data_IF_222226637466
#
_entry.id   IF_222226637466
#
_cell.length_a   1.000
_cell.length_b   1.000
_cell.length_c   1.000
_cell.angle_alpha   90.00
_cell.angle_beta   90.00
_cell.angle_gamma   90.00
#
_symmetry.space_group_name_H-M   'P 1'
#
loop_
_entity.id
_entity.type
_entity.pdbx_description
1 polymer ?
#
# COMPACT_ATOMS: atom_id res chain seq x y z
N UNK A 1 -1.47 -91.56 -21.56
CA UNK A 1 0.22 -91.30 -21.46
C UNK A 1 0.08 -89.61 -21.41
N UNK A 2 -0.61 -88.59 -21.16
CA UNK A 2 -0.66 -87.26 -20.95
C UNK A 2 -1.35 -86.39 -19.57
N UNK A 3 -2.10 -87.21 -18.90
CA UNK A 3 -2.05 -86.62 -17.16
C UNK A 3 -0.59 -86.45 -16.74
N UNK A 4 -0.07 -87.39 -16.44
CA UNK A 4 1.05 -87.57 -15.61
C UNK A 4 2.34 -86.46 -15.93
N UNK A 5 2.19 -86.28 -17.40
CA UNK A 5 3.27 -84.86 -17.77
C UNK A 5 2.90 -83.98 -17.35
N UNK A 6 1.04 -83.44 -17.45
CA UNK A 6 0.67 -81.95 -17.38
C UNK A 6 0.84 -81.95 -15.81
N UNK A 7 0.46 -83.01 -14.86
CA UNK A 7 0.68 -82.85 -13.45
C UNK A 7 2.11 -82.73 -13.02
N UNK A 8 3.28 -83.35 -13.56
CA UNK A 8 5.17 -83.05 -13.39
C UNK A 8 5.17 -81.58 -13.68
N UNK A 9 4.57 -81.00 -14.80
CA UNK A 9 5.17 -79.62 -15.43
C UNK A 9 4.33 -78.88 -14.33
N UNK A 10 3.38 -79.23 -13.71
CA UNK A 10 2.24 -78.24 -12.89
C UNK A 10 3.36 -77.88 -11.67
N UNK A 11 3.45 -79.15 -11.37
CA UNK A 11 4.38 -79.61 -9.94
C UNK A 11 5.89 -78.62 -10.05
N UNK A 12 6.49 -78.95 -11.10
CA UNK A 12 7.67 -78.25 -11.79
C UNK A 12 7.95 -76.74 -11.56
N UNK A 13 6.76 -76.21 -12.40
CA UNK A 13 6.82 -74.71 -12.28
C UNK A 13 6.16 -73.97 -10.49
N UNK A 14 5.50 -75.13 -10.30
CA UNK A 14 5.08 -74.98 -8.74
C UNK A 14 6.77 -74.70 -7.51
N UNK A 15 7.61 -75.67 -7.63
CA UNK A 15 8.59 -76.11 -7.17
C UNK A 15 9.48 -74.82 -7.52
N UNK A 16 9.78 -73.87 -8.94
CA UNK A 16 10.07 -73.14 -9.59
C UNK A 16 9.86 -71.83 -9.04
N UNK A 17 8.66 -71.72 -8.57
CA UNK A 17 7.59 -70.42 -8.05
C UNK A 17 7.89 -70.70 -6.56
N UNK A 18 8.07 -71.37 -5.76
CA UNK A 18 8.32 -71.51 -4.71
C UNK A 18 9.82 -71.11 -4.01
N UNK A 19 10.64 -71.93 -5.16
CA UNK A 19 12.25 -71.20 -4.64
C UNK A 19 12.39 -69.92 -5.58
N UNK A 20 11.58 -69.73 -6.48
CA UNK A 20 11.61 -68.09 -6.64
C UNK A 20 11.29 -67.12 -5.23
N UNK A 21 10.12 -67.59 -5.17
CA UNK A 21 9.51 -66.86 -3.30
C UNK A 21 10.58 -66.42 -2.37
N UNK A 22 11.13 -67.79 -2.00
CA UNK A 22 11.88 -67.80 -1.37
C UNK A 22 13.57 -67.09 -1.44
N UNK A 23 14.02 -67.21 -2.61
CA UNK A 23 15.49 -66.35 -3.25
C UNK A 23 14.98 -64.74 -3.01
N UNK A 24 13.81 -64.74 -3.57
CA UNK A 24 13.32 -63.24 -3.20
C UNK A 24 13.17 -62.58 -1.66
N UNK A 25 12.85 -63.64 -0.66
CA UNK A 25 12.43 -62.98 0.52
C UNK A 25 13.84 -62.84 1.50
N UNK A 26 14.94 -64.09 1.04
CA UNK A 26 15.97 -64.05 1.37
C UNK A 26 17.11 -62.43 0.65
N UNK A 27 17.05 -62.62 -0.39
CA UNK A 27 17.45 -61.32 -1.02
C UNK A 27 16.82 -59.72 -0.62
N UNK A 28 15.53 -59.85 -0.66
CA UNK A 28 14.85 -58.99 0.02
C UNK A 28 15.29 -58.41 1.53
N UNK A 29 16.34 -58.14 1.33
CA UNK A 29 16.71 -57.18 2.95
C UNK A 29 15.93 -56.00 2.96
N UNK A 30 15.21 -55.61 3.91
CA UNK A 30 14.58 -54.16 4.23
C UNK A 30 15.53 -52.87 4.40
N UNK A 31 15.97 -52.37 3.76
CA UNK A 31 16.70 -51.10 4.22
C UNK A 31 16.21 -49.66 4.30
N UNK A 32 16.35 -49.37 5.80
CA UNK A 32 16.18 -47.83 6.04
C UNK A 32 16.49 -46.97 4.51
N UNK A 33 15.65 -45.94 4.12
CA UNK A 33 16.20 -45.10 3.68
C UNK A 33 15.83 -43.91 3.76
N UNK A 34 16.31 -42.65 4.55
CA UNK A 34 16.23 -41.87 4.42
C UNK A 34 15.71 -40.88 3.38
N UNK A 35 14.67 -40.38 3.51
CA UNK A 35 13.92 -40.34 2.32
C UNK A 35 14.05 -38.29 2.42
N UNK A 36 14.96 -37.40 1.84
CA UNK A 36 14.72 -36.44 2.01
C UNK A 36 13.78 -35.46 1.64
N UNK A 37 12.78 -35.48 2.26
CA UNK A 37 11.38 -34.35 1.63
C UNK A 37 11.86 -33.11 1.37
N UNK A 38 12.77 -32.44 1.56
CA UNK A 38 13.36 -31.37 1.86
C UNK A 38 12.74 -30.22 2.96
N UNK A 39 12.99 -29.00 3.35
CA UNK A 39 12.72 -28.80 4.30
C UNK A 39 11.24 -28.54 5.04
N UNK A 40 10.52 -28.54 5.76
CA UNK A 40 8.94 -28.43 6.42
C UNK A 40 8.89 -27.31 6.03
N UNK A 41 7.47 -27.14 5.85
CA UNK A 41 6.85 -26.06 5.32
C UNK A 41 6.98 -24.46 6.68
N UNK A 42 7.53 -24.73 8.14
CA UNK A 42 7.73 -24.09 8.92
C UNK A 42 9.23 -23.53 8.40
N UNK A 43 10.06 -24.45 8.32
CA UNK A 43 11.89 -23.98 7.75
C UNK A 43 11.62 -23.27 6.31
N UNK A 44 10.66 -23.58 5.62
CA UNK A 44 10.34 -22.92 3.99
C UNK A 44 10.13 -20.94 4.64
N UNK A 45 8.72 -21.13 5.53
CA UNK A 45 8.35 -19.72 5.97
C UNK A 45 9.58 -19.00 6.80
N UNK A 46 10.23 -19.58 7.42
CA UNK A 46 11.39 -18.98 8.60
C UNK A 46 12.72 -19.22 8.29
N UNK A 47 12.84 -18.78 7.46
CA UNK A 47 14.64 -19.04 7.21
C UNK A 47 15.81 -19.29 8.28
N UNK A 48 15.22 -18.24 9.45
CA UNK A 48 16.19 -18.31 10.88
C UNK A 48 15.43 -19.46 11.71
N UNK A 49 14.93 -20.14 11.36
CA UNK A 49 14.41 -21.34 12.29
C UNK A 49 15.01 -21.90 13.49
N UNK A 50 16.33 -22.40 12.24
CA UNK A 50 17.38 -23.31 13.30
C UNK A 50 18.04 -21.91 14.50
N UNK A 51 18.08 -20.24 13.80
CA UNK A 51 18.72 -19.63 14.48
C UNK A 51 17.90 -19.66 16.32
N UNK A 52 16.63 -19.22 15.92
CA UNK A 52 15.45 -19.44 17.04
C UNK A 52 15.81 -20.65 17.95
N UNK A 53 16.10 -21.29 17.73
CA UNK A 53 16.04 -23.02 17.82
C UNK A 53 17.50 -23.22 18.72
N UNK A 54 18.11 -22.74 18.34
CA UNK A 54 19.47 -23.09 18.83
C UNK A 54 19.72 -22.25 19.81
N UNK A 55 19.30 -20.57 20.00
CA UNK A 55 19.37 -19.41 21.05
C UNK A 55 18.34 -20.34 22.04
N UNK A 56 17.38 -20.99 21.54
CA UNK A 56 16.01 -20.75 22.57
C UNK A 56 16.94 -22.27 23.28
N UNK A 57 17.87 -23.14 22.68
CA UNK A 57 18.57 -24.31 23.28
C UNK A 57 19.19 -23.84 24.67
N UNK A 58 20.11 -22.49 24.20
CA UNK A 58 20.57 -22.24 25.09
C UNK A 58 20.28 -21.64 25.96
N UNK A 59 19.22 -21.21 26.51
CA UNK A 59 17.94 -20.68 27.43
C UNK A 59 17.56 -19.14 27.34
N UNK A 60 18.13 -18.93 26.14
CA UNK A 60 17.25 -17.39 25.19
C UNK A 60 16.16 -17.27 25.16
N UNK A 61 15.33 -16.31 25.82
CA UNK A 61 14.11 -15.68 25.03
C UNK A 61 13.92 -15.64 23.57
N UNK A 62 13.52 -16.20 23.05
CA UNK A 62 13.43 -16.05 21.47
C UNK A 62 12.02 -15.74 20.96
N UNK A 63 12.24 -14.17 20.40
CA UNK A 63 10.67 -14.39 19.69
C UNK A 63 10.86 -13.56 18.05
N UNK A 64 9.93 -13.58 17.52
CA UNK A 64 9.61 -13.41 16.47
C UNK A 64 8.81 -11.85 15.78
N UNK A 65 9.49 -11.00 15.50
CA UNK A 65 8.12 -9.71 14.87
C UNK A 65 7.97 -9.56 13.22
N UNK A 66 7.72 -9.35 12.65
CA UNK A 66 7.16 -8.91 11.33
C UNK A 66 7.46 -7.13 11.30
N UNK A 67 6.99 -6.32 12.47
CA UNK A 67 7.18 -5.12 12.29
C UNK A 67 7.66 -4.55 13.72
N UNK A 68 8.66 -3.16 13.64
CA UNK A 68 8.78 -2.15 14.85
C UNK A 68 8.07 -2.15 15.69
N UNK A 69 7.07 -2.10 15.46
CA UNK A 69 5.53 -1.51 16.00
C UNK A 69 5.82 -2.04 17.41
N UNK A 70 6.54 -3.53 17.37
CA UNK A 70 6.57 -4.21 19.21
C UNK A 70 7.84 -3.14 19.80
N UNK A 71 8.39 -2.31 19.40
CA UNK A 71 9.39 -1.74 20.47
C UNK A 71 8.89 -0.90 21.12
N UNK A 72 7.78 -0.19 21.34
CA UNK A 72 7.13 0.16 22.78
C UNK A 72 6.73 -0.73 24.28
N UNK A 73 6.59 -2.34 23.45
CA UNK A 73 6.85 -3.48 24.60
C UNK A 73 8.19 -3.83 24.93
N UNK A 74 8.76 -3.90 24.24
CA UNK A 74 10.16 -4.05 24.47
C UNK A 74 11.47 -3.68 25.16
N UNK A 75 11.35 -4.18 26.79
CA UNK A 75 12.48 -3.32 28.02
C UNK A 75 13.73 -3.23 26.94
N UNK A 76 13.89 -1.76 26.93
CA UNK A 76 15.83 -1.70 26.46
C UNK A 76 16.51 -2.64 27.01
N UNK A 77 16.74 -2.33 28.30
CA UNK A 77 18.09 -2.74 28.87
C UNK A 77 18.38 -4.59 29.15
N UNK A 78 17.19 -5.08 28.54
CA UNK A 78 17.86 -6.67 28.56
C UNK A 78 17.59 -7.06 27.29
N UNK A 79 17.19 -6.31 26.12
CA UNK A 79 16.95 -7.32 25.07
C UNK A 79 17.41 -6.47 23.49
N UNK A 80 17.33 -7.47 22.81
CA UNK A 80 18.71 -7.84 21.64
C UNK A 80 17.39 -7.72 21.07
N UNK A 81 17.70 -6.84 19.70
CA UNK A 81 16.86 -6.28 18.69
C UNK A 81 17.34 -7.15 17.79
N UNK A 82 17.27 -7.75 16.33
CA UNK A 82 18.40 -8.18 15.28
C UNK A 82 16.88 -7.88 13.77
N UNK A 83 17.41 -6.68 13.58
CA UNK A 83 16.98 -6.40 12.11
C UNK A 83 17.67 -7.74 10.96
N UNK A 84 17.02 -8.68 10.58
CA UNK A 84 17.35 -9.37 9.86
C UNK A 84 16.87 -9.59 8.52
N UNK A 85 15.88 -8.75 8.43
CA UNK A 85 14.96 -8.49 6.99
C UNK A 85 15.72 -6.98 6.15
N UNK A 86 14.83 -6.56 5.01
CA UNK A 86 14.73 -5.61 4.08
C UNK A 86 13.97 -4.47 5.21
N UNK A 87 14.77 -3.12 4.97
CA UNK A 87 14.37 -2.14 5.64
C UNK A 87 14.41 -1.29 4.13
N UNK A 88 14.41 -1.04 2.91
CA UNK A 88 14.19 -0.28 2.32
C UNK A 88 12.69 0.60 2.86
N UNK A 89 11.76 0.37 3.10
CA UNK A 89 10.68 1.40 3.25
C UNK A 89 10.48 1.79 5.06
N UNK A 90 11.64 2.04 5.59
CA UNK A 90 11.58 2.53 6.94
C UNK A 90 11.48 3.77 7.04
N UNK A 91 10.50 4.55 7.25
CA UNK A 91 10.70 6.06 7.81
C UNK A 91 11.77 6.51 8.76
N UNK A 92 11.99 7.83 8.43
CA UNK A 92 13.21 8.66 9.27
C UNK A 92 12.46 8.41 10.72
N UNK A 93 11.28 8.60 10.75
CA UNK A 93 10.66 8.46 12.24
C UNK A 93 10.78 6.90 13.08
N UNK A 94 10.74 6.44 12.29
CA UNK A 94 11.11 4.72 13.21
C UNK A 94 12.64 4.84 13.40
N UNK A 95 13.37 5.21 12.08
CA UNK A 95 14.46 5.29 12.38
C UNK A 95 15.28 5.66 13.62
N UNK A 96 14.72 7.25 14.02
CA UNK A 96 14.47 7.96 15.23
C UNK A 96 14.27 7.08 16.79
N UNK A 97 13.14 6.94 16.10
CA UNK A 97 12.83 5.55 17.81
C UNK A 97 13.51 4.30 17.94
N UNK A 98 14.01 4.09 16.95
CA UNK A 98 14.82 2.81 17.09
C UNK A 98 15.74 3.02 18.01
N UNK A 99 16.81 3.94 17.17
CA UNK A 99 17.73 4.96 18.23
C UNK A 99 17.50 5.14 19.16
N UNK A 100 16.62 5.97 19.78
CA UNK A 100 16.27 6.12 20.75
C UNK A 100 16.07 4.61 22.10
N UNK A 101 15.47 4.09 21.47
CA UNK A 101 15.52 2.77 22.33
C UNK A 101 17.19 1.82 22.21
N UNK A 102 17.75 2.13 21.65
CA UNK A 102 18.93 1.64 21.12
C UNK A 102 19.90 2.52 22.47
N UNK A 103 19.75 3.37 22.24
CA UNK A 103 19.83 5.21 23.07
C UNK A 103 19.87 4.62 24.80
N UNK A 104 18.56 4.25 25.41
CA UNK A 104 18.42 3.28 26.48
C UNK A 104 18.50 2.16 26.60
N UNK A 105 19.35 1.71 26.25
CA UNK A 105 20.13 0.36 26.69
C UNK A 105 19.76 -0.72 26.30
N UNK A 106 18.86 -0.83 24.88
CA UNK A 106 18.60 -1.86 24.42
C UNK A 106 20.21 -1.89 23.40
N UNK A 107 20.43 -3.37 22.79
CA UNK A 107 21.50 -3.80 21.90
C UNK A 107 20.67 -4.09 20.62
N UNK A 108 21.11 -3.56 19.61
CA UNK A 108 20.53 -3.55 17.97
C UNK A 108 21.79 -4.23 17.22
N UNK A 109 21.38 -5.07 16.73
CA UNK A 109 22.02 -5.95 15.39
C UNK A 109 21.19 -5.51 14.19
N UNK A 110 22.09 -5.12 13.09
CA UNK A 110 21.10 -4.61 12.17
C UNK A 110 21.66 -5.46 10.48
N UNK A 111 21.92 -5.99 9.48
CA UNK A 111 22.48 -5.84 8.36
C UNK A 111 22.46 -4.46 7.38
N UNK A 112 23.79 -4.11 7.12
CA UNK A 112 24.13 -3.01 5.77
C UNK A 112 23.47 -3.59 4.47
N UNK A 113 22.52 -2.93 3.96
CA UNK A 113 21.45 -3.42 2.98
C UNK A 113 22.25 -2.57 1.86
N UNK A 114 22.35 -1.58 1.95
CA UNK A 114 22.73 -0.98 0.21
C UNK A 114 24.75 -0.12 0.61
N UNK A 115 24.94 -0.26 -0.94
CA UNK A 115 26.00 0.21 -0.83
C UNK A 115 26.12 1.91 -1.18
N UNK A 116 27.03 2.19 -0.64
CA UNK A 116 27.43 3.85 -0.72
C UNK A 116 27.58 4.47 -1.92
N UNK A 117 26.86 5.48 -2.25
CA UNK A 117 26.89 6.18 -2.97
C UNK A 117 27.82 7.50 -2.88
N UNK A 118 29.11 7.75 -3.68
CA UNK A 118 29.63 9.00 -3.19
C UNK A 118 29.42 10.10 -3.79
N UNK A 119 28.73 9.64 -4.88
CA UNK A 119 28.24 11.38 -5.78
C UNK A 119 27.18 11.55 -4.92
N UNK A 120 26.23 11.20 -3.88
CA UNK A 120 24.91 11.39 -3.52
C UNK A 120 25.12 12.11 -2.02
N UNK A 121 26.57 11.20 -1.31
CA UNK A 121 27.02 11.44 -0.34
C UNK A 121 25.68 10.60 1.11
N UNK A 122 25.26 9.59 0.30
CA UNK A 122 24.34 8.73 1.35
C UNK A 122 23.99 7.47 0.81
N UNK A 123 23.71 6.31 1.29
CA UNK A 123 23.23 5.29 0.79
C UNK A 123 21.85 5.29 1.07
N UNK A 124 21.21 4.29 0.22
CA UNK A 124 19.36 3.65 0.29
C UNK A 124 19.24 3.12 1.53
N UNK A 125 20.22 3.31 2.44
CA UNK A 125 19.75 2.65 4.38
C UNK A 125 19.74 3.56 5.05
N UNK A 126 18.42 4.88 5.33
CA UNK A 126 18.54 5.77 6.51
C UNK A 126 19.12 5.19 7.96
N UNK A 127 19.28 4.00 7.97
CA UNK A 127 19.77 3.45 9.71
C UNK A 127 21.37 3.40 9.28
N UNK A 128 21.88 3.18 8.31
CA UNK A 128 23.49 3.08 8.07
C UNK A 128 23.98 4.44 7.81
N UNK A 129 23.37 4.93 7.19
CA UNK A 129 24.01 6.95 7.17
C UNK A 129 23.78 7.27 8.48
N UNK A 130 22.65 7.06 8.70
CA UNK A 130 22.68 7.94 10.39
C UNK A 130 23.66 7.26 11.47
N UNK A 131 24.17 6.33 11.65
CA UNK A 131 25.42 5.33 11.98
C UNK A 131 26.49 6.13 11.81
N UNK A 132 26.66 6.69 10.91
CA UNK A 132 27.84 6.78 9.90
C UNK A 132 28.80 5.43 9.29
N UNK A 133 28.27 5.09 9.03
CA UNK A 133 29.08 3.56 8.34
C UNK A 133 28.78 3.84 7.01
N UNK A 134 29.56 3.31 6.07
CA UNK A 134 29.49 3.28 4.59
C UNK A 134 29.66 1.38 4.32
N UNK A 135 28.88 1.07 3.46
CA UNK A 135 29.04 -0.51 2.86
C UNK A 135 29.45 -0.02 1.35
N UNK A 136 30.95 -0.77 1.04
CA UNK A 136 31.25 -0.68 -0.57
C UNK A 136 31.28 -2.05 -0.76
N UNK A 137 32.33 -2.63 -1.74
CA UNK A 137 32.43 -3.81 -2.56
C UNK A 137 34.13 -3.73 -1.98
N UNK A 138 34.24 -4.93 -1.59
CA UNK A 138 36.11 -5.62 -1.47
C UNK A 138 36.86 -5.23 -2.26
N UNK A 139 36.50 -5.62 -3.67
CA UNK A 139 36.32 -5.49 -5.15
C UNK A 139 36.99 -4.18 -5.35
N UNK A 140 36.65 -2.98 -4.24
CA UNK A 140 36.92 -1.83 -4.87
C UNK A 140 38.24 -1.14 -3.86
N UNK A 141 38.03 -1.70 -2.88
CA UNK A 141 39.38 -1.15 -1.82
C UNK A 141 40.31 -1.67 -3.06
N UNK A 142 41.31 -0.37 -3.24
CA UNK A 142 42.50 -0.42 -3.38
C UNK A 142 43.77 -0.67 -2.83
N UNK A 143 43.56 -0.69 -1.52
CA UNK A 143 44.57 -1.74 -0.50
C UNK A 143 44.70 -3.25 -1.18
N UNK A 144 46.51 -3.05 -1.20
CA UNK A 144 46.52 -4.33 -1.16
C UNK A 144 46.30 -5.48 -0.08
N UNK A 145 45.59 -6.44 -0.38
CA UNK A 145 45.46 -7.89 0.58
C UNK A 145 46.93 -7.73 1.45
N UNK A 146 47.01 -7.90 2.57
CA UNK A 146 47.99 -8.36 3.24
C UNK A 146 48.02 -9.34 2.70
N UNK A 147 49.02 -9.75 2.34
CA UNK A 147 50.15 -10.84 2.42
C UNK A 147 50.07 -12.02 3.27
N UNK A 148 48.75 -12.70 2.79
CA UNK A 148 48.47 -13.68 3.75
C UNK A 148 49.29 -14.49 3.07
N UNK A 149 50.06 -15.64 3.27
CA UNK A 149 51.22 -16.81 2.82
C UNK A 149 50.80 -18.02 4.00
N UNK A 150 49.68 -17.57 4.97
CA UNK A 150 50.58 -18.33 6.28
C UNK A 150 48.50 -18.73 6.81
N UNK A 151 47.88 -18.24 6.42
CA UNK A 151 46.26 -18.10 6.92
C UNK A 151 46.17 -19.24 5.93
N UNK A 152 45.09 -20.79 7.19
CA UNK A 152 44.46 -21.55 6.51
C UNK A 152 43.42 -21.32 6.14
N UNK A 153 42.46 -19.97 6.45
CA UNK A 153 41.20 -19.45 6.04
C UNK A 153 41.18 -17.85 6.06
N UNK A 154 41.57 -17.48 5.21
CA UNK A 154 41.46 -16.30 4.54
C UNK A 154 40.02 -15.64 4.23
N UNK A 155 39.02 -16.31 3.88
CA UNK A 155 38.00 -16.16 3.31
C UNK A 155 36.83 -16.56 4.86
N UNK A 156 37.27 -16.37 5.99
CA UNK A 156 36.58 -16.65 7.07
C UNK A 156 37.01 -15.46 7.60
N UNK A 157 35.40 -14.60 8.66
CA UNK A 157 35.86 -13.15 9.43
C UNK A 157 36.94 -13.96 10.03
N UNK A 158 37.96 -13.42 11.34
CA UNK A 158 38.31 -13.52 12.40
C UNK A 158 37.81 -12.96 13.30
N UNK A 159 37.21 -13.19 14.81
CA UNK A 159 36.77 -11.98 15.98
C UNK A 159 37.74 -12.08 17.21
N UNK A 160 38.99 -11.93 17.20
CA UNK A 160 39.38 -12.04 18.47
C UNK A 160 39.12 -12.09 19.91
N UNK A 161 38.71 -12.74 20.87
CA UNK A 161 38.49 -12.04 21.99
C UNK A 161 39.84 -11.81 23.13
N UNK A 162 39.47 -10.85 24.13
CA UNK A 162 40.68 -10.39 24.83
C UNK A 162 41.06 -11.67 25.91
N UNK A 163 40.56 -12.60 26.13
CA UNK A 163 40.83 -13.62 26.91
C UNK A 163 41.21 -15.10 26.21
N UNK A 164 41.38 -15.49 24.88
CA UNK A 164 41.49 -16.25 23.74
C UNK A 164 42.21 -16.28 22.92
N UNK A 165 43.31 -17.17 22.86
CA UNK A 165 44.36 -17.73 21.53
C UNK A 165 43.85 -17.87 20.27
N UNK A 166 42.39 -18.33 20.56
CA UNK A 166 42.16 -19.08 18.92
C UNK A 166 40.50 -17.51 18.74
N UNK A 167 40.79 -17.31 17.27
CA UNK A 167 39.91 -16.37 16.91
C UNK A 167 38.56 -17.35 16.55
N UNK A 168 37.34 -16.58 17.00
CA UNK A 168 35.98 -17.59 16.44
C UNK A 168 35.95 -17.05 14.76
N UNK A 169 35.64 -18.25 14.04
CA UNK A 169 35.57 -18.11 12.35
C UNK A 169 34.38 -18.04 12.06
N UNK A 170 33.69 -16.93 11.40
CA UNK A 170 32.43 -16.49 10.99
C UNK A 170 32.67 -15.99 9.08
N UNK A 171 31.45 -16.79 8.86
CA UNK A 171 30.81 -17.09 7.24
C UNK A 171 30.07 -16.19 6.96
N UNK A 172 30.36 -14.60 7.12
CA UNK A 172 30.23 -13.47 6.43
C UNK A 172 30.76 -13.50 4.50
N UNK A 173 29.91 -13.22 3.96
CA UNK A 173 29.80 -12.91 2.61
C UNK A 173 31.06 -11.60 2.10
N UNK A 174 32.32 -11.97 1.87
CA UNK A 174 33.49 -11.23 1.27
C UNK A 174 33.68 -10.24 0.27
N UNK A 175 32.28 -10.33 -0.54
CA UNK A 175 32.14 -9.62 -1.25
C UNK A 175 32.02 -8.05 -0.95
N UNK A 176 31.61 -8.15 0.22
CA UNK A 176 31.02 -6.77 1.13
C UNK A 176 31.94 -6.17 2.03
N UNK A 177 32.39 -4.88 2.21
CA UNK A 177 33.07 -4.06 3.13
C UNK A 177 32.57 -2.93 3.70
N UNK A 178 32.34 -3.24 5.26
CA UNK A 178 32.12 -2.17 6.01
C UNK A 178 33.52 -1.55 6.35
N UNK A 179 33.28 0.14 6.27
CA UNK A 179 33.98 1.41 6.36
C UNK A 179 33.31 2.60 7.65
N UNK A 180 34.18 2.35 8.22
CA UNK A 180 34.19 3.85 9.24
C UNK A 180 34.66 4.77 9.48
N UNK A 181 34.49 5.85 8.56
CA UNK A 181 35.35 7.09 8.36
C UNK A 181 35.32 7.95 9.32
N UNK A 182 34.53 7.43 10.70
CA UNK A 182 34.85 8.28 11.66
C UNK A 182 35.48 7.40 12.73
N UNK A 183 35.71 6.64 12.50
CA UNK A 183 36.57 5.63 13.54
C UNK A 183 35.38 5.76 14.85
N UNK A 184 34.19 5.46 14.52
CA UNK A 184 33.21 5.35 16.12
C UNK A 184 32.81 3.89 16.67
N UNK A 185 34.22 3.00 15.87
CA UNK A 185 33.51 1.30 16.41
C UNK A 185 34.91 0.91 17.21
N UNK A 186 33.88 0.08 18.24
CA UNK A 186 35.15 0.08 19.04
C UNK A 186 35.57 -1.75 18.99
N UNK A 187 34.89 -2.33 18.92
CA UNK A 187 35.27 -3.82 18.47
C UNK A 187 34.79 -3.92 16.77
N UNK A 188 35.56 -4.56 15.80
CA UNK A 188 35.16 -4.91 14.33
C UNK A 188 36.08 -6.79 14.12
N UNK A 189 35.33 -7.31 12.94
CA UNK A 189 35.80 -8.30 12.67
C UNK A 189 36.24 -8.11 11.13
N UNK A 190 37.63 -9.47 10.58
CA UNK A 190 37.78 -8.67 9.31
C UNK A 190 37.80 -10.16 8.86
N UNK A 191 37.71 -10.29 7.47
CA UNK A 191 38.76 -11.24 6.75
C UNK A 191 39.28 -10.97 5.40
N UNK A 192 40.76 -11.11 5.46
CA UNK A 192 41.57 -10.46 4.26
C UNK A 192 41.57 -8.39 4.84
N UNK A 193 40.99 -8.31 3.67
CA UNK A 193 41.04 -6.69 3.53
C UNK A 193 40.03 -6.59 3.60
N UNK A 194 38.94 -7.01 3.96
CA UNK A 194 37.17 -6.79 4.13
C UNK A 194 37.11 -6.49 5.57
N UNK A 195 35.99 -5.78 5.85
CA UNK A 195 35.59 -5.79 7.68
C UNK A 195 33.99 -6.27 7.26
N UNK A 196 33.63 -7.15 8.28
CA UNK A 196 32.11 -7.45 7.86
C UNK A 196 31.21 -7.59 9.22
N UNK A 197 31.75 -7.02 10.37
CA UNK A 197 31.18 -6.69 11.84
C UNK A 197 31.77 -5.21 12.27
N UNK A 198 30.82 -4.94 12.40
CA UNK A 198 31.42 -3.66 13.86
C UNK A 198 30.84 -2.87 14.90
N UNK A 199 30.59 -2.86 15.81
CA UNK A 199 29.96 -2.74 16.91
C UNK A 199 30.33 -0.95 17.64
N UNK A 200 29.40 -0.47 17.56
CA UNK A 200 29.69 1.43 18.63
C UNK A 200 28.33 1.03 19.28
N UNK A 201 29.18 1.95 20.52
CA UNK A 201 28.59 2.18 21.64
C UNK A 201 27.09 3.32 21.09
N UNK A 202 26.38 3.31 21.48
CA UNK A 202 25.41 4.03 21.32
C UNK A 202 24.45 4.28 22.90
N UNK A 203 24.87 5.41 23.50
CA UNK A 203 24.06 5.79 25.19
C UNK A 203 24.28 4.88 26.16
N UNK A 204 23.29 4.30 26.25
CA UNK A 204 23.43 3.01 27.62
C UNK A 204 23.35 1.71 26.68
N UNK A 205 23.33 1.42 25.37
CA UNK A 205 23.39 0.53 24.51
C UNK A 205 24.60 0.45 23.31
N UNK A 206 24.37 -0.91 22.68
CA UNK A 206 25.37 -1.00 21.44
C UNK A 206 24.38 -0.99 20.41
N UNK A 207 25.46 -0.65 19.17
CA UNK A 207 24.80 -0.92 17.66
C UNK A 207 26.05 -1.70 17.18
N UNK A 208 25.43 -3.29 16.13
CA UNK A 208 26.08 -4.13 15.84
C UNK A 208 25.39 -3.57 14.10
N UNK A 209 27.16 -3.62 13.27
CA UNK A 209 26.69 -3.47 12.00
C UNK A 209 27.33 -4.89 11.64
N UNK A 210 26.24 -5.81 10.35
CA UNK A 210 26.81 -6.60 10.08
C UNK A 210 27.00 -6.59 8.53
N UNK A 211 27.76 -6.98 7.43
CA UNK A 211 27.71 -6.78 6.02
C UNK A 211 26.63 -8.17 5.63
N UNK A 212 26.17 -8.99 5.78
CA UNK A 212 25.15 -9.65 6.10
C UNK A 212 24.42 -10.62 6.77
N UNK A 213 23.77 -11.58 6.63
CA UNK A 213 22.89 -12.63 7.79
C UNK A 213 23.15 -13.77 7.38
N UNK A 214 23.26 -14.14 6.03
CA UNK A 214 23.40 -15.49 5.58
C UNK A 214 23.64 -16.86 6.24
N UNK A 215 25.14 -16.13 7.15
CA UNK A 215 25.33 -17.32 8.26
C UNK A 215 24.23 -17.46 9.39
N UNK A 216 23.49 -17.01 9.36
CA UNK A 216 22.48 -17.34 10.47
C UNK A 216 21.34 -17.96 10.06
N UNK A 217 21.39 -17.92 8.85
CA UNK A 217 19.89 -18.94 7.99
C UNK A 217 20.31 -20.40 8.44
N UNK A 218 19.22 -21.23 8.24
CA UNK A 218 19.03 -22.41 8.39
C UNK A 218 20.28 -23.27 7.71
N UNK A 219 20.68 -23.21 6.37
CA UNK A 219 21.85 -23.89 5.50
C UNK A 219 22.99 -23.58 6.24
N UNK A 220 23.28 -22.64 7.09
CA UNK A 220 24.34 -22.36 7.02
C UNK A 220 25.02 -22.13 8.66
N UNK A 221 24.14 -21.73 9.48
CA UNK A 221 24.16 -21.87 10.76
C UNK A 221 24.88 -23.18 11.51
N UNK A 222 25.26 -24.06 11.29
CA UNK A 222 25.80 -25.41 11.39
C UNK A 222 27.06 -25.21 11.23
N UNK A 223 27.49 -24.37 10.21
CA UNK A 223 28.80 -24.17 9.52
C UNK A 223 29.95 -23.32 10.63
N UNK A 224 31.01 -23.85 10.88
CA UNK A 224 32.21 -23.05 11.30
C UNK A 224 31.71 -22.43 12.88
N UNK A 225 31.84 -21.52 13.67
CA UNK A 225 31.68 -20.39 14.62
C UNK A 225 30.28 -19.90 14.48
N UNK A 226 29.36 -19.91 12.84
CA UNK A 226 28.19 -18.95 12.90
C UNK A 226 27.58 -18.63 14.36
N UNK A 227 27.14 -20.39 14.49
CA UNK A 227 26.31 -20.26 15.34
C UNK A 227 26.30 -19.59 17.04
N UNK A 228 27.63 -20.19 17.02
CA UNK A 228 28.39 -18.94 18.18
C UNK A 228 28.49 -17.80 18.50
N UNK A 229 28.58 -17.25 17.06
CA UNK A 229 28.76 -15.87 16.74
C UNK A 229 26.93 -14.96 17.00
N UNK A 230 26.29 -16.14 16.98
CA UNK A 230 25.20 -15.40 17.26
C UNK A 230 25.06 -15.29 18.83
N UNK A 231 25.38 -16.44 19.30
CA UNK A 231 25.03 -16.88 21.02
C UNK A 231 25.81 -15.40 21.75
N UNK A 232 27.13 -15.34 21.26
CA UNK A 232 27.89 -14.13 21.53
C UNK A 232 27.20 -12.75 22.08
N UNK A 233 26.55 -12.30 20.59
CA UNK A 233 26.66 -10.98 20.28
C UNK A 233 24.86 -10.83 20.95
N UNK A 234 24.52 -11.81 21.64
CA UNK A 234 22.70 -11.86 22.23
C UNK A 234 22.90 -12.40 23.45
N UNK A 235 24.15 -12.56 24.06
CA UNK A 235 24.26 -13.51 25.21
C UNK A 235 23.32 -12.48 26.26
N UNK A 236 22.94 -12.94 27.53
CA UNK A 236 22.40 -12.47 28.45
C UNK A 236 21.19 -11.29 28.17
N UNK A 237 20.45 -11.73 27.25
CA UNK A 237 19.57 -10.84 26.40
C UNK A 237 18.46 -11.65 25.93
N UNK A 238 17.17 -11.06 25.86
CA UNK A 238 15.85 -11.57 25.49
C UNK A 238 15.87 -10.99 23.31
N UNK A 239 15.89 -11.88 23.01
CA UNK A 239 15.88 -12.02 21.25
C UNK A 239 14.72 -11.95 20.40
N UNK A 240 14.88 -10.53 20.64
CA UNK A 240 13.45 -10.56 19.05
C UNK A 240 14.69 -10.16 17.75
N UNK A 241 13.79 -11.47 16.98
CA UNK A 241 14.62 -11.42 15.57
C UNK A 241 13.11 -10.96 15.01
N UNK A 242 13.80 -9.63 14.19
CA UNK A 242 12.48 -8.90 12.94
C UNK A 242 13.12 -9.12 11.66
N UNK A 243 12.78 -10.46 10.90
CA UNK A 243 12.62 -10.36 9.73
C UNK A 243 10.99 -10.19 8.72
N UNK A 244 10.88 -9.92 7.52
CA UNK A 244 9.83 -10.20 7.04
C UNK A 244 9.77 -11.93 6.59
N UNK A 245 8.72 -12.52 6.64
CA UNK A 245 8.44 -13.62 6.25
C UNK A 245 8.37 -13.35 4.67
N UNK A 246 8.96 -14.14 3.56
CA UNK A 246 8.59 -14.29 2.46
C UNK A 246 7.47 -15.10 2.16
N UNK A 247 6.34 -13.98 2.20
CA UNK A 247 4.95 -14.61 2.13
C UNK A 247 4.77 -14.82 0.05
N UNK A 248 4.29 -15.86 -0.08
CA UNK A 248 3.86 -16.38 -1.58
C UNK A 248 2.74 -15.34 -1.60
N UNK A 249 2.84 -14.35 -2.57
CA UNK A 249 1.97 -13.70 -3.03
C UNK A 249 0.43 -14.50 -3.14
N UNK A 250 -0.75 -13.24 -3.26
CA UNK A 250 -1.60 -14.25 -3.38
C UNK A 250 -2.27 -14.77 -4.75
N UNK A 251 -1.76 -13.91 -5.93
CA UNK A 251 -1.69 -14.53 -7.11
C UNK A 251 -0.94 -16.00 -7.14
N UNK A 252 0.27 -16.18 -6.51
CA UNK A 252 1.63 -17.26 -6.41
C UNK A 252 0.08 -18.40 -5.87
N UNK A 253 -0.50 -18.18 -4.70
CA UNK A 253 -0.64 -18.80 -4.04
C UNK A 253 -1.78 -19.45 -5.00
N UNK A 254 -3.25 -18.77 -5.18
CA UNK A 254 -4.31 -18.73 -6.14
C UNK A 254 -3.99 -20.08 -7.17
N UNK A 255 -2.69 -19.61 -8.11
CA UNK A 255 -2.25 -20.29 -9.27
C UNK A 255 -1.57 -22.16 -8.62
N UNK A 256 -1.31 -21.92 -7.88
CA UNK A 256 -0.57 -22.93 -7.09
C UNK A 256 -1.68 -24.02 -6.45
N UNK A 257 -2.44 -23.64 -5.70
CA UNK A 257 -3.62 -24.44 -5.10
C UNK A 257 -4.85 -24.23 -5.41
N UNK A 258 -5.60 -23.25 -6.40
CA UNK A 258 -6.67 -23.28 -6.97
C UNK A 258 -6.66 -23.15 -8.59
N UNK A 259 -6.01 -23.74 -9.14
CA UNK A 259 -6.10 -23.32 -10.75
C UNK A 259 -7.77 -23.66 -11.47
N UNK A 260 -8.32 -24.46 -10.35
CA UNK A 260 -10.16 -24.90 -11.23
C UNK A 260 -10.85 -23.60 -10.81
N UNK A 261 -10.48 -22.68 -9.45
CA UNK A 261 -11.89 -21.81 -9.47
C UNK A 261 -11.17 -20.74 -10.46
N UNK A 262 -10.07 -20.49 -10.46
CA UNK A 262 -9.18 -19.31 -11.88
C UNK A 262 -10.17 -19.87 -13.27
N UNK A 263 -10.15 -20.93 -13.29
CA UNK A 263 -10.45 -21.24 -15.07
C UNK A 263 -12.09 -21.32 -14.93
N UNK A 264 -12.99 -21.27 -13.36
CA UNK A 264 -14.46 -20.95 -13.60
C UNK A 264 -14.56 -19.61 -13.39
N UNK A 265 -13.67 -19.22 -12.71
CA UNK A 265 -13.68 -17.85 -12.70
C UNK A 265 -13.91 -17.10 -14.28
N UNK A 266 -12.63 -17.30 -15.27
CA UNK A 266 -12.46 -16.48 -16.68
C UNK A 266 -13.82 -17.56 -17.16
N UNK A 267 -14.02 -18.64 -16.83
CA UNK A 267 -15.56 -19.14 -18.14
C UNK A 267 -16.67 -18.45 -17.47
N UNK A 268 -16.96 -17.85 -16.66
CA UNK A 268 -17.90 -16.90 -15.65
C UNK A 268 -17.85 -15.92 -16.15
N UNK A 269 -16.73 -15.28 -16.37
CA UNK A 269 -16.15 -13.75 -17.02
C UNK A 269 -16.72 -14.08 -18.44
N UNK A 270 -16.27 -14.79 -19.50
CA UNK A 270 -16.53 -15.51 -20.64
C UNK A 270 -17.92 -15.41 -20.75
N UNK A 271 -19.00 -15.85 -20.05
CA UNK A 271 -20.27 -16.29 -20.11
C UNK A 271 -20.79 -15.15 -20.09
N UNK A 272 -20.52 -14.72 -19.18
CA UNK A 272 -21.12 -12.67 -18.78
C UNK A 272 -21.04 -11.95 -19.97
N UNK A 273 -20.15 -12.16 -20.43
CA UNK A 273 -19.38 -11.65 -21.96
C UNK A 273 -20.76 -11.59 -23.16
N UNK A 274 -20.56 -12.79 -22.89
CA UNK A 274 -21.52 -13.47 -23.88
C UNK A 274 -23.17 -13.56 -23.52
N UNK A 275 -23.34 -13.62 -22.45
CA UNK A 275 -25.05 -12.73 -22.31
C UNK A 275 -25.14 -11.74 -22.60
N UNK A 276 -24.10 -10.57 -22.06
CA UNK A 276 -24.56 -9.20 -22.22
C UNK A 276 -24.21 -8.72 -23.71
N UNK A 277 -23.32 -10.09 -24.62
CA UNK A 277 -23.08 -9.02 -25.97
C UNK A 277 -24.48 -9.97 -26.94
N UNK A 278 -24.21 -10.76 -26.59
CA UNK A 278 -25.91 -11.45 -27.32
C UNK A 278 -27.04 -10.47 -26.85
N UNK A 279 -27.22 -9.38 -27.97
CA UNK A 279 -28.53 -8.51 -28.47
C UNK A 279 -29.47 -9.04 -28.61
N UNK A 280 -30.91 -9.78 -27.78
CA UNK A 280 -31.87 -10.14 -28.09
C UNK A 280 -33.11 -8.92 -28.50
N UNK A 281 -32.87 -8.25 -29.49
CA UNK A 281 -34.40 -8.16 -29.84
C UNK A 281 -34.40 -6.75 -30.76
N UNK A 282 -35.13 -6.22 -31.49
CA UNK A 282 -35.38 -5.13 -32.25
C UNK A 282 -34.69 -4.34 -32.09
N UNK A 283 -34.10 -3.09 -32.99
CA UNK A 283 -33.18 -1.48 -32.71
C UNK A 283 -34.60 -0.92 -32.22
N UNK A 284 -35.05 -0.71 -30.68
CA UNK A 284 -35.95 0.51 -30.58
C UNK A 284 -34.87 1.73 -31.03
N UNK A 285 -35.79 2.29 -31.75
CA UNK A 285 -35.36 3.89 -32.02
C UNK A 285 -35.36 4.69 -30.90
N UNK A 286 -33.86 5.44 -30.19
CA UNK A 286 -34.14 6.02 -29.15
C UNK A 286 -35.05 7.04 -29.06
N UNK A 287 -35.86 7.55 -28.24
CA UNK A 287 -37.19 8.18 -27.91
C UNK A 287 -36.40 9.54 -28.21
N UNK A 288 -37.23 10.88 -28.85
CA UNK A 288 -36.54 11.80 -29.12
C UNK A 288 -36.22 12.84 -28.40
N UNK A 289 -35.42 13.69 -28.10
CA UNK A 289 -35.20 14.32 -27.22
C UNK A 289 -35.95 15.80 -26.92
N UNK A 290 -37.05 15.28 -25.72
CA UNK A 290 -38.28 16.97 -25.87
C UNK A 290 -37.11 18.54 -26.43
N UNK A 291 -37.65 18.40 -27.75
CA UNK A 291 -36.95 20.12 -27.58
C UNK A 291 -37.50 21.31 -26.70
N UNK A 292 -36.62 22.25 -26.30
CA UNK A 292 -37.34 23.58 -25.26
C UNK A 292 -38.57 24.13 -25.59
N UNK A 293 -39.29 22.98 -25.60
CA UNK A 293 -40.79 23.60 -25.41
C UNK A 293 -41.13 24.78 -24.25
N UNK A 294 -40.36 25.06 -23.62
CA UNK A 294 -41.25 26.30 -22.39
C UNK A 294 -41.31 27.83 -23.58
N UNK A 295 -40.35 28.12 -24.37
CA UNK A 295 -40.82 29.30 -24.90
C UNK A 295 -41.62 28.96 -25.84
N UNK A 296 -42.27 27.59 -26.60
CA UNK A 296 -43.35 27.45 -27.57
C UNK A 296 -44.75 27.58 -26.69
N UNK A 297 -44.83 27.14 -25.55
CA UNK A 297 -45.36 26.97 -24.62
C UNK A 297 -46.12 28.30 -23.84
N UNK A 298 -45.12 29.44 -23.48
CA UNK A 298 -45.41 30.85 -23.15
C UNK A 298 -45.65 31.46 -23.79
N UNK A 299 -45.34 31.40 -25.20
CA UNK A 299 -45.25 32.26 -26.64
C UNK A 299 -47.11 31.68 -26.56
N UNK A 300 -47.23 30.57 -27.09
CA UNK A 300 -48.79 30.44 -27.07
C UNK A 300 -49.87 30.38 -25.94
N UNK A 301 -49.47 30.49 -25.15
CA UNK A 301 -50.21 31.27 -23.58
C UNK A 301 -50.49 32.70 -23.52
N UNK A 302 -49.05 33.20 -23.95
CA UNK A 302 -49.59 34.49 -24.13
C UNK A 302 -50.74 35.21 -25.71
N UNK A 303 -50.38 34.54 -26.54
CA UNK A 303 -51.04 34.57 -27.65
C UNK A 303 -52.68 34.40 -27.48
N UNK A 304 -53.02 32.96 -26.84
CA UNK A 304 -54.10 32.96 -26.19
C UNK A 304 -54.64 33.54 -25.52
N UNK A 305 -54.16 33.91 -24.17
CA UNK A 305 -54.65 35.42 -23.44
C UNK A 305 -54.61 36.78 -24.05
N UNK A 306 -53.99 36.78 -25.29
CA UNK A 306 -54.21 38.27 -25.97
C UNK A 306 -55.66 37.96 -26.90
N UNK A 307 -55.71 37.03 -27.61
CA UNK A 307 -56.43 36.36 -28.32
C UNK A 307 -58.23 36.61 -27.36
N UNK A 308 -58.23 36.06 -26.40
CA UNK A 308 -59.27 35.79 -25.36
C UNK A 308 -59.68 37.12 -24.59
N UNK A 309 -58.80 37.71 -23.79
CA UNK A 309 -58.97 38.69 -23.27
C UNK A 309 -58.63 40.13 -23.46
N UNK A 310 -58.14 40.03 -24.09
CA UNK A 310 -57.52 41.21 -25.19
C UNK A 310 -56.78 42.09 -24.09
N UNK A 311 -55.66 43.24 -25.04
CA UNK A 311 -54.70 44.03 -23.96
C UNK A 311 -55.08 45.00 -23.55
N UNK A 312 -56.54 44.72 -23.21
CA UNK A 312 -56.41 45.73 -21.72
C UNK A 312 -56.94 44.53 -20.16
N UNK A 313 -57.08 43.86 -20.28
CA UNK A 313 -56.87 43.07 -19.38
C UNK A 313 -55.18 42.99 -18.95
N UNK A 314 -54.45 42.47 -20.01
CA UNK A 314 -52.77 42.40 -19.79
C UNK A 314 -52.25 43.48 -19.00
N UNK A 315 -53.05 44.60 -19.66
CA UNK A 315 -52.44 46.50 -19.04
C UNK A 315 -53.17 46.20 -17.50
N UNK A 316 -54.22 45.94 -17.08
CA UNK A 316 -54.82 46.15 -15.94
C UNK A 316 -54.17 45.30 -14.92
N UNK A 317 -53.99 43.86 -15.45
CA UNK A 317 -53.05 43.12 -14.60
C UNK A 317 -51.58 43.28 -14.06
N UNK A 318 -50.90 43.88 -15.28
CA UNK A 318 -49.76 44.88 -14.86
C UNK A 318 -49.76 46.04 -14.01
N UNK A 319 -51.01 46.86 -14.23
CA UNK A 319 -51.22 47.76 -13.24
C UNK A 319 -51.53 47.50 -11.62
N UNK A 320 -52.69 46.56 -11.66
CA UNK A 320 -52.69 45.86 -10.43
C UNK A 320 -51.58 45.21 -9.16
N UNK A 321 -50.45 44.79 -10.65
CA UNK A 321 -49.19 44.20 -9.74
C UNK A 321 -48.47 45.49 -8.89
N UNK A 322 -48.17 46.33 -10.29
CA UNK A 322 -47.82 47.59 -9.41
C UNK A 322 -48.35 47.87 -7.97
N UNK A 323 -49.32 48.05 -8.22
CA UNK A 323 -50.52 48.67 -6.74
C UNK A 323 -50.07 47.63 -5.85
N UNK A 324 -50.06 46.37 -6.09
CA UNK A 324 -49.75 45.38 -5.17
C UNK A 324 -48.47 45.30 -4.59
N UNK A 325 -47.59 45.85 -5.41
CA UNK A 325 -45.99 45.89 -5.09
C UNK A 325 -45.78 47.56 -3.88
N UNK A 326 -46.52 48.30 -4.84
CA UNK A 326 -46.80 49.69 -3.65
C UNK A 326 -46.96 49.27 -2.37
N UNK A 327 -48.38 48.90 -2.33
CA UNK A 327 -49.14 48.52 -1.10
C UNK A 327 -48.50 47.59 0.18
N UNK A 328 -47.16 46.83 -0.29
CA UNK A 328 -46.25 46.14 0.47
C UNK A 328 -44.90 47.29 0.91
N UNK A 329 -44.76 48.24 -0.05
CA UNK A 329 -43.93 49.33 0.41
C UNK A 329 -44.02 50.20 1.40
N UNK A 330 -45.25 51.10 0.86
CA UNK A 330 -46.13 51.92 1.76
C UNK A 330 -47.47 51.52 2.13
N UNK A 331 -47.59 50.90 3.49
CA UNK A 331 -48.83 51.29 4.23
C UNK A 331 -49.73 52.33 4.13
N UNK A 332 -51.14 52.13 3.98
CA UNK A 332 -52.21 53.45 3.87
C UNK A 332 -51.99 54.09 2.31
N UNK A 333 -51.65 53.29 1.27
CA UNK A 333 -51.37 53.94 0.08
C UNK A 333 -53.08 53.81 -0.43
N UNK A 334 -53.73 53.12 0.24
CA UNK A 334 -55.48 53.05 -0.96
C UNK A 334 -56.28 54.38 0.08
N UNK A 335 -55.76 54.85 1.34
CA UNK A 335 -56.60 55.95 1.70
C UNK A 335 -56.23 57.74 1.45
N UNK A 336 -55.09 57.15 0.60
CA UNK A 336 -54.67 58.82 -0.06
C UNK A 336 -55.39 58.61 -1.34
N UNK A 337 -55.58 60.68 -1.61
CA UNK A 337 -56.28 60.59 -3.04
C UNK A 337 -55.49 60.72 -3.79
N UNK A 338 -56.53 60.48 -5.28
CA UNK A 338 -55.62 59.70 -6.13
C UNK A 338 -54.37 60.56 -6.77
N UNK A 339 -54.64 61.68 -6.55
CA UNK A 339 -53.67 63.02 -7.07
C UNK A 339 -52.15 63.02 -5.59
N UNK A 340 -52.30 62.03 -4.53
CA UNK A 340 -50.84 61.97 -3.51
C UNK A 340 -50.56 60.64 -3.99
N UNK A 341 -51.08 59.40 -4.44
CA UNK A 341 -51.01 58.39 -4.69
C UNK A 341 -50.19 58.71 -6.10
N UNK A 342 -50.18 59.47 -6.96
CA UNK A 342 -49.33 60.12 -8.10
C UNK A 342 -47.94 60.14 -7.67
N UNK A 343 -48.14 61.58 -6.49
CA UNK A 343 -47.08 62.06 -6.33
C UNK A 343 -45.91 60.68 -4.81
N UNK A 344 -46.63 60.09 -4.15
CA UNK A 344 -46.04 58.55 -3.45
C UNK A 344 -45.29 57.68 -4.86
N UNK A 345 -46.06 57.37 -5.83
CA UNK A 345 -45.43 56.71 -6.86
C UNK A 345 -44.53 57.40 -7.93
N UNK A 346 -44.47 59.17 -7.71
CA UNK A 346 -43.37 59.71 -8.18
C UNK A 346 -41.84 59.39 -7.34
N UNK A 347 -42.38 59.81 -6.42
CA UNK A 347 -40.92 59.16 -5.17
C UNK A 347 -40.42 58.00 -4.98
N UNK A 348 -41.22 57.11 -5.23
CA UNK A 348 -40.67 55.65 -5.13
C UNK A 348 -39.96 55.41 -6.29
N UNK A 349 -40.60 55.65 -7.38
CA UNK A 349 -39.94 55.38 -8.82
C UNK A 349 -38.83 56.61 -9.27
N UNK A 350 -38.85 57.54 -9.05
CA UNK A 350 -37.92 58.39 -9.66
C UNK A 350 -38.56 59.07 -11.15
N UNK A 351 -40.16 58.42 -11.25
CA UNK A 351 -40.58 59.25 -12.94
C UNK A 351 -41.38 60.66 -12.59
N UNK A 352 -41.95 61.08 -13.56
CA UNK A 352 -42.26 62.28 -13.99
C UNK A 352 -43.92 61.90 -13.40
N UNK A 353 -44.76 62.50 -12.30
CA UNK A 353 -45.97 62.75 -11.63
C UNK A 353 -47.15 61.93 -13.17
N UNK A 354 -46.50 63.17 -13.98
CA UNK A 354 -47.09 63.08 -15.70
C UNK A 354 -47.22 61.52 -16.64
N UNK A 355 -45.94 61.59 -16.35
CA UNK A 355 -45.77 59.53 -16.77
C UNK A 355 -46.72 58.62 -16.23
N UNK A 356 -46.49 58.71 -15.09
CA UNK A 356 -47.39 58.01 -14.28
C UNK A 356 -49.04 57.91 -13.84
N UNK A 357 -49.61 58.84 -14.14
CA UNK A 357 -50.49 59.28 -14.28
C UNK A 357 -51.09 58.89 -15.93
N UNK A 358 -50.22 59.52 -17.13
CA UNK A 358 -50.52 58.59 -18.57
C UNK A 358 -50.69 57.11 -18.12
N UNK A 359 -49.88 56.75 -17.63
CA UNK A 359 -49.60 55.08 -17.43
C UNK A 359 -50.57 54.15 -16.66
N UNK A 360 -51.16 54.85 -15.40
CA UNK A 360 -51.87 54.16 -14.59
C UNK A 360 -53.71 54.93 -14.78
N UNK A 361 -53.76 55.84 -15.37
CA UNK A 361 -55.26 56.05 -15.49
C UNK A 361 -56.02 54.85 -16.47
N UNK A 362 -57.10 54.55 -16.00
CA UNK A 362 -58.42 54.18 -16.82
C UNK A 362 -58.34 54.57 -17.82
N UNK A 363 -58.14 54.14 -19.26
CA UNK A 363 -58.34 54.60 -20.55
C UNK A 363 -59.97 53.89 -20.98
N UNK A 364 -60.35 54.69 -22.04
CA UNK A 364 -61.60 54.40 -22.57
C UNK A 364 -61.75 52.47 -23.11
N UNK A 365 -62.10 52.39 -23.84
CA UNK A 365 -62.39 50.88 -24.03
C UNK A 365 -61.99 50.89 -26.16
N UNK A 366 -60.86 51.37 -26.53
CA UNK A 366 -60.64 51.07 -27.66
C UNK A 366 -58.82 50.23 -27.72
N UNK A 367 -59.14 49.55 -28.88
CA UNK A 367 -57.74 49.37 -28.91
C UNK A 367 -56.49 49.74 -29.68
N UNK A 368 -55.34 49.45 -29.01
CA UNK A 368 -54.46 50.16 -29.05
C UNK A 368 -53.79 49.53 -30.59
N UNK A 369 -53.29 50.49 -31.31
CA UNK A 369 -52.23 49.93 -32.16
C UNK A 369 -50.82 48.63 -31.17
N UNK A 370 -50.13 48.10 -32.19
CA UNK A 370 -49.59 47.19 -31.29
C UNK A 370 -48.07 47.81 -30.66
N UNK A 371 -47.49 49.36 -31.64
CA UNK A 371 -46.31 50.11 -31.12
C UNK A 371 -47.09 50.59 -29.74
N UNK A 372 -48.26 50.70 -29.65
CA UNK A 372 -48.75 51.70 -28.47
C UNK A 372 -48.92 50.66 -27.52
N UNK A 373 -49.19 49.80 -27.71
CA UNK A 373 -49.45 48.69 -26.29
C UNK A 373 -48.14 48.34 -26.29
N UNK A 374 -47.03 48.16 -26.63
CA UNK A 374 -45.25 47.90 -26.67
C UNK A 374 -44.89 48.58 -25.76
N UNK A 375 -45.37 50.21 -25.95
CA UNK A 375 -44.34 51.06 -25.46
C UNK A 375 -44.99 51.43 -23.83
N UNK A 376 -46.49 51.06 -23.73
CA UNK A 376 -47.07 51.39 -22.75
C UNK A 376 -46.43 50.10 -21.54
N UNK A 377 -46.42 48.69 -22.41
CA UNK A 377 -45.97 47.92 -22.09
C UNK A 377 -44.58 48.03 -21.05
N UNK A 378 -43.92 48.23 -21.76
CA UNK A 378 -42.71 48.91 -21.58
C UNK A 378 -42.43 49.53 -20.21
N UNK A 379 -43.48 51.06 -20.40
CA UNK A 379 -43.66 52.07 -19.60
C UNK A 379 -44.07 51.56 -18.02
N UNK A 380 -45.14 50.67 -18.12
CA UNK A 380 -45.36 49.67 -17.00
C UNK A 380 -44.51 49.33 -16.25
N UNK A 381 -43.86 47.85 -17.24
CA UNK A 381 -42.87 47.28 -16.76
C UNK A 381 -41.91 47.81 -16.09
N UNK A 382 -41.08 49.20 -16.94
CA UNK A 382 -40.25 50.08 -15.67
C UNK A 382 -40.46 50.57 -14.59
N UNK A 383 -41.59 50.91 -14.61
CA UNK A 383 -42.19 51.41 -13.06
C UNK A 383 -42.42 50.35 -12.34
N UNK A 384 -42.87 49.13 -12.43
CA UNK A 384 -42.74 47.86 -12.23
C UNK A 384 -41.61 47.34 -11.43
N UNK A 385 -40.26 47.66 -11.96
CA UNK A 385 -38.93 47.32 -12.19
C UNK A 385 -38.40 48.06 -11.38
N UNK A 386 -38.81 49.23 -10.82
CA UNK A 386 -38.21 50.59 -9.98
C UNK A 386 -39.00 50.52 -8.50
N UNK A 387 -40.04 49.62 -8.45
CA UNK A 387 -40.35 49.43 -7.35
C UNK A 387 -39.98 47.89 -6.77
#
# INVERSE_FOLDING_TARGET
MNRQRGLAIGVFIAVLLIALSVYLYVKATPYQADIDHGPSPEAQANPYLAAEHFLRKQGLSVNHANSLDILPTLEPHQHSLLLLGDRDNMTPRQVDQLLNWTRAGGRLLFVAQSLWDEQTGQSNDLLLDRVQLHQSLSKDLKDPSPAIDDDPYPKLTKLYLEDENAPAYAGFDTAFHLEDPKNLAQAWANSGKATHMMQLNHGLGSIIVVTDADLWKTPAIDQYDNAWLLWYLTADTNVTLLFNTDHDSLLTLLLRYFPQALVALFALIGLGFWHVGVRQGPLLEPVPRARRQLQEHLRASADFMLRRNGQQHLLHALQHDILRRVRRRHPGFEQLGVAEQWLVLARLTGQPTRAISQAMSPRPKQRLSSAEFSRQVAHLQTLRNAL
#
